data_IF_482138258040
#
_entry.id   IF_482138258040
#
_cell.length_a   1.000
_cell.length_b   1.000
_cell.length_c   1.000
_cell.angle_alpha   90.00
_cell.angle_beta   90.00
_cell.angle_gamma   90.00
#
_symmetry.space_group_name_H-M   'P 1'
#
loop_
_entity.id
_entity.type
_entity.pdbx_description
1 polymer ?
#
# COMPACT_ATOMS: atom_id res chain seq x y z
N UNK A 1 -19.73 10.25 3.75
CA UNK A 1 -18.60 9.68 2.64
C UNK A 1 -20.12 10.19 1.34
N UNK A 2 -19.12 10.44 0.49
CA UNK A 2 -19.81 10.49 -1.10
C UNK A 2 -19.30 9.35 -1.87
N UNK A 3 -19.93 9.92 -3.10
CA UNK A 3 -19.63 8.35 -4.47
C UNK A 3 -18.24 8.42 -4.42
N UNK A 4 -17.75 9.28 -4.90
CA UNK A 4 -16.32 9.31 -5.45
C UNK A 4 -15.01 9.01 -4.20
N UNK A 5 -16.11 9.36 -2.32
CA UNK A 5 -15.13 8.64 -1.44
C UNK A 5 -14.48 7.05 -1.82
N UNK A 6 -16.12 6.47 -1.56
CA UNK A 6 -16.63 5.54 -1.72
C UNK A 6 -15.84 4.66 -2.87
N UNK A 7 -15.23 5.24 -3.93
CA UNK A 7 -14.85 4.40 -5.10
C UNK A 7 -13.08 4.40 -4.94
N UNK A 8 -12.94 5.59 -4.67
CA UNK A 8 -11.31 6.21 -4.04
C UNK A 8 -10.72 4.72 -2.79
N UNK A 9 -11.66 4.43 -2.09
CA UNK A 9 -11.44 3.29 -0.86
C UNK A 9 -12.01 2.42 -1.40
N UNK A 10 -12.54 1.56 -2.53
CA UNK A 10 -12.73 0.99 -3.00
C UNK A 10 -11.33 0.52 -3.40
N UNK A 11 -11.20 1.17 -3.97
CA UNK A 11 -9.19 1.08 -5.00
C UNK A 11 -8.25 1.33 -4.15
N UNK A 12 -8.41 2.10 -2.90
CA UNK A 12 -7.00 1.56 -1.97
C UNK A 12 -7.40 0.29 -1.17
N UNK A 13 -8.20 -0.15 -1.14
CA UNK A 13 -8.55 -1.61 -0.47
C UNK A 13 -8.10 -3.04 -0.85
N UNK A 14 -8.73 -2.77 -2.51
CA UNK A 14 -8.31 -3.80 -3.48
C UNK A 14 -6.72 -3.80 -3.47
N UNK A 15 -6.08 -2.49 -3.83
CA UNK A 15 -4.92 -2.31 -4.33
C UNK A 15 -3.61 -2.58 -3.19
N UNK A 16 -4.26 -2.21 -1.84
CA UNK A 16 -3.49 -2.33 -0.57
C UNK A 16 -3.14 -4.29 -0.10
N UNK A 17 -4.58 -4.84 -0.60
CA UNK A 17 -4.28 -6.23 -0.55
C UNK A 17 -3.88 -6.78 -1.59
N UNK A 18 -3.55 -6.65 -3.12
CA UNK A 18 -2.75 -6.69 -3.82
C UNK A 18 -1.28 -6.33 -3.60
N UNK A 19 -1.13 -5.10 -3.18
CA UNK A 19 0.63 -5.07 -2.39
C UNK A 19 1.20 -5.91 -1.33
N UNK A 20 -0.01 -6.40 -0.55
CA UNK A 20 0.55 -7.04 0.46
C UNK A 20 0.75 -8.40 -0.10
N UNK A 21 -0.67 -9.41 -1.28
CA UNK A 21 -0.34 -10.43 -1.83
C UNK A 21 1.12 -10.51 -2.54
N UNK A 22 1.22 -9.60 -3.16
CA UNK A 22 2.68 -9.59 -4.15
C UNK A 22 4.01 -9.51 -3.51
N UNK A 23 4.16 -8.42 -2.76
CA UNK A 23 5.02 -8.38 -1.28
C UNK A 23 5.16 -9.77 -0.63
N UNK A 24 4.15 -10.20 -0.11
CA UNK A 24 4.52 -12.16 0.32
C UNK A 24 4.75 -12.83 -0.05
N UNK A 25 4.40 -12.99 -2.07
CA UNK A 25 5.23 -13.87 -3.08
C UNK A 25 6.44 -13.55 -3.25
N UNK A 26 6.51 -12.17 -3.08
CA UNK A 26 8.17 -11.74 -3.62
C UNK A 26 9.66 -12.36 -2.19
N UNK A 27 8.59 -12.06 -1.12
CA UNK A 27 9.50 -12.47 -0.19
C UNK A 27 9.57 -13.96 0.23
N UNK A 28 8.59 -14.90 -0.67
CA UNK A 28 8.76 -16.23 -0.52
C UNK A 28 9.54 -16.76 -1.28
N UNK A 29 9.78 -16.11 -2.70
CA UNK A 29 10.44 -16.12 -3.81
C UNK A 29 12.12 -15.57 -3.33
N UNK A 30 12.10 -15.51 -2.45
CA UNK A 30 13.79 -14.36 -1.41
C UNK A 30 14.32 -13.41 -2.83
N UNK A 31 13.19 -12.71 -2.79
CA UNK A 31 13.21 -11.12 -3.39
C UNK A 31 13.23 -9.78 -2.17
N UNK A 32 13.96 -9.10 -1.90
CA UNK A 32 14.14 -7.90 -1.07
C UNK A 32 13.20 -6.87 -1.07
N UNK A 33 12.82 -6.62 0.11
CA UNK A 33 11.52 -5.61 0.01
C UNK A 33 12.48 -4.06 -0.14
N UNK A 34 11.75 -3.67 -1.11
CA UNK A 34 12.20 -2.21 -1.85
C UNK A 34 11.89 -1.18 -1.00
N UNK A 35 10.87 -1.09 0.19
CA UNK A 35 10.94 0.11 0.56
C UNK A 35 11.28 -0.21 2.33
N UNK A 36 12.03 0.29 2.37
CA UNK A 36 13.17 0.26 3.81
C UNK A 36 12.54 0.43 4.93
N UNK A 37 11.52 0.52 5.04
CA UNK A 37 10.57 1.09 6.31
C UNK A 37 9.60 -0.37 6.93
N UNK A 38 9.48 -0.95 5.38
CA UNK A 38 9.18 -2.39 5.87
C UNK A 38 10.16 -3.34 5.31
N UNK A 39 10.98 -3.20 5.02
CA UNK A 39 12.19 -4.25 5.41
C UNK A 39 12.78 -4.19 6.84
N UNK A 40 12.93 -2.62 7.56
CA UNK A 40 13.28 -2.76 8.40
C UNK A 40 12.28 -3.30 9.60
N UNK A 41 10.82 -3.22 9.31
CA UNK A 41 9.38 -3.56 10.38
C UNK A 41 10.07 -5.50 10.38
N UNK A 42 10.48 -5.93 8.71
CA UNK A 42 10.28 -7.20 8.69
C UNK A 42 11.29 -8.01 9.55
N UNK A 43 12.42 -7.12 9.61
CA UNK A 43 13.61 -7.49 10.07
C UNK A 43 13.54 -7.40 11.59
N UNK A 44 12.92 -6.60 11.95
CA UNK A 44 12.86 -6.62 13.85
C UNK A 44 11.56 -7.65 13.88
N UNK A 45 10.35 -7.61 13.42
CA UNK A 45 9.31 -8.31 13.68
C UNK A 45 9.13 -9.78 13.00
N UNK A 46 8.97 -9.89 11.96
CA UNK A 46 9.18 -10.66 10.49
C UNK A 46 8.27 -10.51 9.98
N UNK A 47 7.32 -10.89 9.46
CA UNK A 47 6.09 -10.92 8.56
C UNK A 47 5.49 -10.03 9.34
N UNK A 48 4.59 -10.41 10.45
CA UNK A 48 4.27 -9.38 11.38
C UNK A 48 4.48 -7.91 11.31
N UNK A 49 5.73 -7.56 10.87
CA UNK A 49 6.38 -5.96 10.73
C UNK A 49 5.64 -5.68 9.40
N UNK A 50 4.94 -6.47 8.48
CA UNK A 50 5.01 -6.01 7.32
C UNK A 50 2.92 -5.43 7.62
N UNK A 51 2.48 -5.95 8.28
CA UNK A 51 1.17 -6.00 8.28
C UNK A 51 0.82 -4.78 9.78
N UNK A 52 1.87 -4.87 10.83
CA UNK A 52 1.73 -3.43 11.40
C UNK A 52 1.76 -2.09 10.79
N UNK A 53 2.98 -2.19 9.40
CA UNK A 53 3.44 -1.20 8.55
C UNK A 53 1.64 -0.78 7.36
N UNK A 54 1.60 -1.84 7.21
CA UNK A 54 -0.23 -1.61 6.84
C UNK A 54 -1.22 -1.02 7.39
N UNK A 55 -1.10 -1.88 8.58
CA UNK A 55 -2.29 -1.17 9.83
C UNK A 55 -2.06 -0.06 10.09
N UNK A 56 -0.83 0.80 10.58
CA UNK A 56 -0.51 2.22 10.47
C UNK A 56 -0.49 3.20 9.51
N UNK A 57 -0.34 2.48 8.45
CA UNK A 57 -0.62 3.12 7.21
C UNK A 57 -2.36 3.90 6.93
N UNK A 58 -2.88 2.41 7.25
CA UNK A 58 -4.58 2.78 7.04
C UNK A 58 -5.23 3.47 8.23
N UNK A 59 -4.56 3.13 9.38
CA UNK A 59 -4.91 4.28 10.60
C UNK A 59 -4.79 5.70 10.00
N UNK A 60 -4.00 5.80 9.69
CA UNK A 60 -3.30 7.66 9.09
C UNK A 60 -3.94 8.05 7.90
N UNK A 61 -4.35 6.79 7.32
CA UNK A 61 -5.15 7.74 5.99
C UNK A 61 -6.64 7.52 6.42
N UNK A 62 -7.39 6.87 7.27
CA UNK A 62 -8.41 7.19 7.70
C UNK A 62 -8.44 8.42 8.66
N UNK A 63 -7.66 8.60 10.05
CA UNK A 63 -7.61 9.78 9.98
C UNK A 63 -7.34 11.28 8.92
N UNK A 64 -6.40 11.15 8.45
CA UNK A 64 -6.12 11.83 7.28
C UNK A 64 -7.17 12.07 6.58
N UNK A 65 -8.55 11.41 6.29
CA UNK A 65 -9.15 11.18 5.26
C UNK A 65 -10.69 12.13 6.48
N UNK A 66 -10.43 11.66 7.25
CA UNK A 66 -11.69 12.15 8.57
C UNK A 66 -11.48 13.66 8.46
N UNK A 67 -10.19 13.95 9.09
CA UNK A 67 -10.27 15.55 9.37
C UNK A 67 -10.51 16.65 8.34
N UNK A 68 -10.23 16.08 7.02
CA UNK A 68 -10.10 16.81 5.79
C UNK A 68 -11.43 17.07 5.64
N UNK A 69 -11.54 18.46 4.75
CA UNK A 69 -12.72 18.72 4.09
C UNK A 69 -12.78 18.12 2.64
N UNK A 70 -14.32 17.69 2.15
CA UNK A 70 -14.48 16.72 1.49
C UNK A 70 -13.61 16.81 -0.15
N UNK A 71 -13.46 18.23 -0.57
CA UNK A 71 -12.32 18.12 -1.46
C UNK A 71 -11.17 17.81 -1.38
N UNK A 72 -10.86 18.18 -0.56
CA UNK A 72 -9.23 17.78 0.39
C UNK A 72 -9.28 16.41 0.68
N UNK A 73 -10.35 15.83 1.25
CA UNK A 73 -10.50 14.37 1.31
C UNK A 73 -10.01 13.50 0.19
N UNK A 74 -10.61 13.72 -1.35
CA UNK A 74 -10.60 13.59 -2.34
C UNK A 74 -9.72 13.19 -2.94
N UNK A 75 -8.96 14.16 -2.98
CA UNK A 75 -7.61 14.74 -3.45
C UNK A 75 -6.28 13.53 -2.73
N UNK A 76 -6.73 13.57 -1.06
CA UNK A 76 -5.89 12.83 -0.46
C UNK A 76 -6.19 11.52 -0.78
N UNK A 77 -7.20 10.79 -0.58
CA UNK A 77 -7.53 9.52 -1.34
C UNK A 77 -7.10 9.09 -2.46
N UNK A 78 -7.23 10.22 -3.75
CA UNK A 78 -6.88 9.90 -4.80
C UNK A 78 -5.40 9.69 -5.07
N UNK A 79 -4.34 10.96 -4.37
CA UNK A 79 -2.93 10.44 -4.21
C UNK A 79 -2.83 9.27 -3.29
N UNK A 80 -3.09 8.69 -2.13
CA UNK A 80 -2.76 7.32 -1.93
C UNK A 80 -3.37 6.03 -2.54
N UNK A 81 -4.48 6.36 -3.23
CA UNK A 81 -5.08 5.50 -4.31
C UNK A 81 -3.91 5.23 -5.60
N UNK A 82 -3.28 6.37 -5.98
CA UNK A 82 -2.33 6.55 -7.28
C UNK A 82 -0.86 5.63 -6.77
N UNK A 83 -0.39 5.99 -5.57
CA UNK A 83 0.77 5.51 -4.78
C UNK A 83 0.72 3.92 -4.73
N UNK A 84 -0.56 3.69 -4.24
CA UNK A 84 -0.95 2.21 -3.90
C UNK A 84 -0.92 1.04 -4.80
N UNK A 85 -1.39 1.82 -5.90
CA UNK A 85 -1.75 1.26 -7.82
C UNK A 85 -0.32 1.26 -8.34
N UNK A 86 0.33 2.52 -7.90
CA UNK A 86 1.55 2.27 -8.46
C UNK A 86 3.01 0.83 -7.86
N UNK A 87 3.06 0.85 -6.15
CA UNK A 87 3.52 -0.09 -5.84
C UNK A 87 3.21 -1.33 -6.09
N UNK A 88 1.46 -1.99 -6.29
CA UNK A 88 0.98 -3.10 -6.79
C UNK A 88 1.88 -3.05 -8.16
N UNK A 89 1.96 -2.01 -9.49
CA UNK A 89 2.24 -2.54 -10.51
C UNK A 89 4.15 -2.69 -10.30
N UNK A 90 4.68 -1.73 -9.66
CA UNK A 90 5.91 -1.95 -9.50
C UNK A 90 6.48 -3.33 -8.70
N UNK A 91 5.36 -3.75 -7.89
CA UNK A 91 5.63 -5.71 -7.12
C UNK A 91 5.20 -6.94 -8.51
N UNK A 92 4.37 -6.03 -9.08
CA UNK A 92 3.85 -7.30 -9.97
C UNK A 92 5.20 -7.44 -11.35
N UNK A 93 5.49 -6.10 -11.70
CA UNK A 93 6.70 -5.98 -12.97
C UNK A 93 8.25 -7.14 -12.21
N UNK A 94 8.05 -6.26 -10.82
CA UNK A 94 9.68 -6.97 -10.44
C UNK A 94 9.18 -8.73 -10.10
N UNK A 95 7.99 -9.42 -9.89
CA UNK A 95 7.38 -10.68 -9.67
C UNK A 95 7.28 -11.53 -11.26
N UNK A 96 7.55 -10.43 -12.27
CA UNK A 96 7.35 -11.32 -13.86
C UNK A 96 8.85 -10.74 -14.04
N UNK A 97 9.88 -10.27 -13.27
CA UNK A 97 11.02 -10.08 -13.81
C UNK A 97 11.00 -8.69 -15.17
N UNK A 98 10.44 -8.33 -15.15
CA UNK A 98 10.51 -6.81 -15.89
C UNK A 98 10.45 -5.63 -15.87
N UNK A 99 11.21 -5.69 -13.98
CA UNK A 99 11.86 -4.30 -13.64
C UNK A 99 13.11 -4.13 -13.47
N UNK A 100 13.50 -3.32 -13.72
CA UNK A 100 15.17 -2.92 -13.70
C UNK A 100 15.20 -2.92 -12.08
N UNK A 101 16.25 -3.61 -11.90
CA UNK A 101 16.67 -4.03 -10.22
C UNK A 101 18.12 -3.49 -9.97
#
# INVERSE_FOLDING_TARGET
MTRTHAVLWTVVLVATTLDILTTMVGLSRGLQEGNAVVEAAIGLLGLPGLWLVKFAAMVWLVAGWALLSDRNAAIFLGLFALVTVATVVANTATLLGVALQ
#
